data_IF_086786597141
#
_entry.id   IF_086786597141
#
_cell.length_a   1.000
_cell.length_b   1.000
_cell.length_c   1.000
_cell.angle_alpha   90.00
_cell.angle_beta   90.00
_cell.angle_gamma   90.00
#
_symmetry.space_group_name_H-M   'P 1'
#
loop_
_entity.id
_entity.type
_entity.pdbx_description
1 polymer ?
#
# COMPACT_ATOMS: atom_id res chain seq x y z
N UNK A 1 25.82 -2.21 2.99
CA UNK A 1 25.82 -1.39 2.14
C UNK A 1 24.58 -1.73 1.22
N UNK A 2 23.53 -1.41 1.50
CA UNK A 2 22.27 -1.10 0.93
C UNK A 2 21.36 -0.41 0.86
N UNK A 3 21.76 0.54 1.77
CA UNK A 3 20.86 2.05 1.97
C UNK A 3 21.34 2.81 1.12
N UNK A 4 20.84 3.96 0.36
CA UNK A 4 21.36 4.75 -0.50
C UNK A 4 22.50 6.08 0.55
N UNK A 5 23.42 6.09 -0.26
CA UNK A 5 24.50 7.19 0.33
C UNK A 5 24.34 8.78 0.44
N UNK A 6 22.37 8.89 0.49
CA UNK A 6 22.11 10.28 0.44
C UNK A 6 22.25 11.00 -1.07
N UNK A 7 22.63 9.72 -2.20
CA UNK A 7 22.99 10.47 -3.12
C UNK A 7 21.47 10.23 -3.73
N UNK A 8 21.05 11.86 -4.77
CA UNK A 8 19.95 12.01 -5.19
C UNK A 8 19.85 10.57 -6.23
N UNK A 9 21.06 9.96 -6.98
CA UNK A 9 20.63 8.90 -7.69
C UNK A 9 19.88 7.73 -6.89
N UNK A 10 20.48 7.35 -6.00
CA UNK A 10 20.28 6.23 -5.05
C UNK A 10 18.91 6.43 -4.92
N UNK A 11 18.45 7.24 -4.47
CA UNK A 11 17.17 7.76 -3.86
C UNK A 11 15.81 7.77 -5.31
N UNK A 12 16.41 7.99 -6.46
CA UNK A 12 15.62 7.95 -7.73
C UNK A 12 15.88 6.42 -8.14
N UNK A 13 16.87 5.58 -7.87
CA UNK A 13 16.77 4.12 -8.07
C UNK A 13 15.87 3.47 -7.32
N UNK A 14 15.90 3.64 -6.06
CA UNK A 14 14.92 2.91 -5.16
C UNK A 14 13.21 3.24 -5.67
N UNK A 15 13.05 4.74 -5.81
CA UNK A 15 11.93 4.97 -6.40
C UNK A 15 11.38 4.31 -7.73
N UNK A 16 12.50 3.73 -8.61
CA UNK A 16 12.24 2.94 -9.47
C UNK A 16 11.60 1.59 -9.78
N UNK A 17 12.65 1.14 -8.80
CA UNK A 17 12.80 -0.21 -8.23
C UNK A 17 11.44 0.03 -7.73
N UNK A 18 10.81 0.64 -6.85
CA UNK A 18 9.41 0.65 -6.26
C UNK A 18 7.96 0.84 -7.20
N UNK A 19 8.40 1.31 -8.00
CA UNK A 19 7.38 1.94 -9.06
C UNK A 19 7.40 0.94 -9.97
N UNK A 20 8.23 0.11 -10.10
CA UNK A 20 8.28 -1.21 -11.04
C UNK A 20 7.79 -2.42 -10.72
N UNK A 21 8.31 -2.75 -9.63
CA UNK A 21 7.41 -3.85 -8.57
C UNK A 21 5.95 -3.57 -8.12
N UNK A 22 5.83 -2.28 -7.91
CA UNK A 22 4.15 -2.04 -7.79
C UNK A 22 3.65 -1.99 -9.48
N UNK A 23 3.89 -1.45 -10.12
CA UNK A 23 3.48 -2.09 -11.94
C UNK A 23 3.47 -3.49 -12.27
N UNK A 24 4.62 -4.43 -12.03
CA UNK A 24 4.26 -5.40 -12.41
C UNK A 24 3.21 -6.28 -11.37
N UNK A 25 3.26 -5.96 -10.26
CA UNK A 25 1.94 -6.80 -9.53
C UNK A 25 0.89 -6.02 -9.49
N UNK A 26 0.70 -5.04 -10.22
CA UNK A 26 -0.53 -4.05 -10.49
C UNK A 26 -1.10 -4.86 -11.96
N UNK A 27 -0.40 -5.62 -12.71
CA UNK A 27 -0.49 -5.99 -13.87
C UNK A 27 -0.93 -7.61 -13.69
N UNK A 28 -0.27 -8.00 -12.65
CA UNK A 28 -0.42 -9.86 -12.29
C UNK A 28 -1.40 -9.59 -11.42
N UNK A 29 -2.33 -8.83 -11.01
CA UNK A 29 -3.45 -8.71 -10.19
C UNK A 29 -4.51 -8.22 -11.40
N UNK A 30 -4.19 -7.80 -12.30
CA UNK A 30 -5.17 -7.38 -13.09
C UNK A 30 -5.82 -9.22 -14.07
N UNK A 31 -4.74 -9.31 -14.29
CA UNK A 31 -4.99 -10.57 -14.72
C UNK A 31 -5.37 -11.92 -14.29
N UNK A 32 -5.02 -11.72 -12.96
CA UNK A 32 -5.59 -12.98 -12.15
C UNK A 32 -7.17 -12.21 -12.02
N UNK A 33 -7.25 -11.40 -12.21
CA UNK A 33 -9.05 -10.58 -11.87
C UNK A 33 -9.75 -11.71 -13.23
N UNK A 34 -8.84 -10.99 -14.37
CA UNK A 34 -9.32 -11.23 -15.80
C UNK A 34 -9.83 -12.41 -16.25
N UNK A 35 -8.51 -13.70 -15.63
CA UNK A 35 -8.78 -14.86 -15.52
C UNK A 35 -10.04 -15.15 -14.86
N UNK A 36 -10.07 -14.76 -13.28
CA UNK A 36 -10.94 -16.10 -12.76
C UNK A 36 -12.40 -15.65 -13.23
N UNK A 37 -12.72 -14.56 -13.84
CA UNK A 37 -14.58 -13.83 -14.46
C UNK A 37 -14.48 -14.75 -15.76
N UNK A 38 -13.34 -15.13 -16.60
CA UNK A 38 -13.50 -15.94 -17.40
C UNK A 38 -14.03 -16.98 -17.21
N UNK A 39 -13.23 -17.94 -15.95
CA UNK A 39 -13.80 -18.87 -15.81
C UNK A 39 -15.28 -18.99 -14.77
N UNK A 40 -15.73 -18.12 -14.06
CA UNK A 40 -16.69 -18.31 -13.07
C UNK A 40 -17.50 -16.71 -13.43
N UNK A 41 -18.13 -17.01 -14.37
CA UNK A 41 -19.22 -15.21 -14.28
C UNK A 41 -20.17 -15.87 -13.26
N UNK A 42 -20.87 -17.15 -12.77
CA UNK A 42 -21.82 -17.06 -11.85
C UNK A 42 -21.54 -16.18 -10.45
N UNK A 43 -19.88 -16.20 -9.91
CA UNK A 43 -19.46 -15.83 -9.51
C UNK A 43 -19.00 -14.06 -9.53
N UNK A 44 -18.89 -13.68 -10.01
CA UNK A 44 -18.40 -12.52 -10.50
C UNK A 44 -19.43 -11.56 -9.44
N UNK A 45 -20.38 -11.12 -9.44
CA UNK A 45 -21.51 -10.58 -8.71
C UNK A 45 -20.93 -10.44 -7.24
N UNK A 46 -21.14 -11.49 -6.55
CA UNK A 46 -20.05 -12.35 -5.05
C UNK A 46 -19.07 -11.14 -5.26
N UNK A 47 -18.00 -11.18 -6.14
CA UNK A 47 -16.82 -11.34 -5.67
C UNK A 47 -16.79 -9.35 -5.94
N UNK A 48 -17.26 -8.86 -6.82
CA UNK A 48 -17.61 -7.60 -6.99
C UNK A 48 -18.07 -7.11 -6.03
N UNK A 49 -19.01 -7.53 -5.17
CA UNK A 49 -19.92 -6.73 -3.86
C UNK A 49 -18.68 -6.82 -2.61
N UNK A 50 -17.93 -8.17 -2.96
CA UNK A 50 -16.86 -8.08 -1.38
C UNK A 50 -15.78 -6.97 -2.14
N UNK A 51 -15.11 -6.85 -3.37
CA UNK A 51 -14.40 -6.04 -3.69
C UNK A 51 -14.71 -4.94 -3.67
N UNK A 52 -15.80 -4.09 -3.30
CA UNK A 52 -16.24 -2.57 -4.06
C UNK A 52 -16.09 -2.14 -2.66
N UNK A 53 -16.40 -3.16 -1.59
CA UNK A 53 -16.47 -2.96 0.01
C UNK A 53 -15.31 -2.47 0.76
N UNK A 54 -13.65 -2.90 -0.14
CA UNK A 54 -12.63 -2.82 0.19
C UNK A 54 -11.97 -1.70 -0.99
N UNK A 55 -12.60 -1.44 -2.27
CA UNK A 55 -12.19 -0.54 -3.04
C UNK A 55 -12.71 0.61 -3.00
N UNK A 56 -12.03 1.52 -2.31
CA UNK A 56 -11.70 2.85 -1.81
C UNK A 56 -10.79 3.31 -2.71
N UNK A 57 -11.27 3.50 -4.16
CA UNK A 57 -10.68 4.90 -4.81
C UNK A 57 -9.03 4.71 -5.55
N UNK A 58 -8.76 4.93 -6.92
CA UNK A 58 -7.32 4.73 -7.35
C UNK A 58 -6.21 5.21 -6.10
N UNK A 59 -6.41 6.16 -5.67
CA UNK A 59 -5.55 7.28 -4.70
C UNK A 59 -5.41 6.39 -3.44
N UNK A 60 -6.31 6.09 -2.79
CA UNK A 60 -6.33 5.22 -1.34
C UNK A 60 -5.87 3.95 -1.76
N UNK A 61 -6.61 3.27 -2.59
CA UNK A 61 -4.96 1.69 -2.75
C UNK A 61 -4.06 2.35 -3.04
N UNK A 62 -3.59 3.44 -3.47
CA UNK A 62 -2.20 3.37 -3.97
C UNK A 62 -1.25 3.45 -2.63
N UNK A 63 -1.89 4.12 -1.31
CA UNK A 63 -1.21 4.26 -0.46
C UNK A 63 -0.53 3.06 -0.01
N UNK A 64 -0.95 1.96 0.05
CA UNK A 64 -0.70 0.26 0.19
C UNK A 64 -1.06 -0.30 -0.77
N UNK A 65 0.40 -1.58 -0.72
CA UNK A 65 0.21 -2.39 -1.74
C UNK A 65 -0.74 -3.15 -2.10
N UNK A 66 -1.08 -3.54 -0.97
CA UNK A 66 -2.16 -4.78 -0.75
C UNK A 66 -3.83 -4.15 -1.15
N UNK A 67 -3.87 -2.63 -1.21
CA UNK A 67 -5.18 -2.51 -1.53
C UNK A 67 -4.93 -1.97 -3.12
N UNK A 68 -3.79 -1.68 -3.54
CA UNK A 68 -3.15 -1.63 -4.68
C UNK A 68 -3.60 -3.05 -5.66
N UNK A 69 -3.25 -3.49 -4.74
CA UNK A 69 -3.60 -5.07 -5.93
C UNK A 69 -5.04 -5.83 -5.63
N UNK A 70 -5.58 -5.16 -4.68
CA UNK A 70 -7.33 -5.51 -5.00
C UNK A 70 -8.04 -4.49 -5.78
N UNK A 71 -7.73 -2.93 -5.73
CA UNK A 71 -7.62 -2.41 -7.00
C UNK A 71 -8.02 -2.86 -8.08
N UNK A 72 -6.42 -3.32 -8.58
CA UNK A 72 -6.64 -3.55 -9.91
C UNK A 72 -6.85 -5.13 -10.73
N UNK A 73 -6.93 -6.19 -9.29
CA UNK A 73 -7.68 -7.28 -9.52
C UNK A 73 -9.28 -7.37 -9.78
N UNK A 74 -9.77 -5.63 -8.93
CA UNK A 74 -11.42 -5.51 -9.25
C UNK A 74 -11.71 -5.13 -10.94
N UNK A 75 -10.55 -3.54 -11.29
CA UNK A 75 -10.88 -3.21 -12.85
C UNK A 75 -10.43 -4.79 -13.46
N UNK A 76 -9.71 -5.48 -13.31
CA UNK A 76 -9.64 -6.89 -13.99
C UNK A 76 -10.69 -7.57 -13.89
N UNK A 77 -11.70 -7.89 -12.86
CA UNK A 77 -12.67 -8.32 -12.93
C UNK A 77 -13.90 -7.65 -13.54
N UNK A 78 -13.27 -6.25 -14.13
CA UNK A 78 -14.59 -5.90 -14.65
C UNK A 78 -14.42 -4.91 -16.10
N UNK A 79 -13.61 -5.47 -16.08
CA UNK A 79 -13.04 -5.85 -18.11
C UNK A 79 -12.64 -3.94 -18.35
N UNK A 80 -12.02 -3.30 -17.03
CA UNK A 80 -11.91 -1.73 -17.56
C UNK A 80 -10.66 -1.79 -18.19
N UNK A 81 -10.83 -0.19 -18.64
CA UNK A 81 -9.55 -0.33 -19.69
C UNK A 81 -8.18 -0.21 -19.06
N UNK A 82 -7.12 -1.16 -19.14
CA UNK A 82 -5.82 -1.63 -19.00
C UNK A 82 -5.32 -0.14 -19.07
N UNK A 83 -5.44 0.79 -19.21
CA UNK A 83 -4.55 2.07 -19.12
C UNK A 83 -4.58 2.93 -18.28
N UNK A 84 -5.44 2.66 -16.88
CA UNK A 84 -4.66 2.80 -15.55
C UNK A 84 -3.71 2.06 -14.92
N UNK A 85 -2.95 1.19 -15.25
CA UNK A 85 -1.99 0.89 -14.94
C UNK A 85 -0.70 1.75 -15.04
N UNK A 86 -0.43 2.35 -16.07
CA UNK A 86 0.25 3.50 -16.19
C UNK A 86 0.15 4.63 -15.46
N UNK A 87 -0.88 5.03 -14.75
CA UNK A 87 -1.09 6.02 -13.74
C UNK A 87 -0.19 5.54 -12.60
N UNK A 88 0.29 4.11 -12.47
CA UNK A 88 0.99 3.60 -11.24
C UNK A 88 2.82 4.31 -10.50
N UNK A 89 2.86 3.95 -11.92
CA UNK A 89 4.52 4.98 -12.27
C UNK A 89 4.68 5.75 -11.66
N UNK A 90 3.72 6.85 -12.26
CA UNK A 90 3.81 8.18 -12.47
C UNK A 90 3.34 8.63 -10.99
N UNK A 91 2.39 8.36 -10.24
CA UNK A 91 1.93 8.81 -8.97
C UNK A 91 3.09 7.84 -7.81
N UNK A 92 3.89 6.83 -8.32
CA UNK A 92 4.24 6.24 -7.40
C UNK A 92 6.03 6.98 -7.64
N UNK A 93 6.67 7.49 -8.58
CA UNK A 93 7.74 7.53 -8.91
C UNK A 93 7.60 9.38 -8.08
N UNK A 94 6.41 10.08 -8.26
CA UNK A 94 6.47 11.61 -8.00
C UNK A 94 6.67 11.21 -6.16
N UNK A 95 5.00 10.15 -5.70
CA UNK A 95 5.50 9.98 -4.02
C UNK A 95 6.35 9.20 -3.58
N UNK A 96 7.22 8.34 -4.20
CA UNK A 96 7.87 7.64 -3.20
C UNK A 96 9.32 8.81 -3.45
N UNK A 97 9.81 9.21 -4.18
CA UNK A 97 10.73 10.18 -4.30
C UNK A 97 10.88 11.05 -3.36
N UNK A 98 9.06 12.08 -2.88
CA UNK A 98 9.19 12.78 -2.15
C UNK A 98 9.23 12.36 -1.19
N UNK A 99 8.52 10.99 -0.73
CA UNK A 99 8.94 10.22 1.11
C UNK A 99 10.32 10.15 1.04
N UNK A 100 10.85 9.33 0.27
CA UNK A 100 12.55 9.05 0.17
C UNK A 100 12.86 10.94 0.91
N UNK A 101 13.02 11.51 -0.27
CA UNK A 101 13.38 12.76 0.16
C UNK A 101 13.46 13.12 1.54
N UNK A 102 11.52 13.21 2.40
CA UNK A 102 11.30 13.25 3.58
C UNK A 102 11.95 12.62 4.83
N UNK A 103 11.91 11.46 4.14
CA UNK A 103 12.95 10.37 5.54
C UNK A 103 14.52 10.03 5.18
N UNK A 104 15.08 10.92 3.91
CA UNK A 104 16.78 11.07 4.20
C UNK A 104 17.02 12.34 5.61
N UNK A 105 16.54 13.02 5.56
CA UNK A 105 17.07 13.70 6.54
C UNK A 105 16.55 12.84 8.06
N UNK A 106 15.85 12.27 8.29
CA UNK A 106 15.57 11.19 9.11
C UNK A 106 16.47 10.45 9.80
N UNK A 107 17.04 9.41 8.22
CA UNK A 107 17.45 8.55 8.14
C UNK A 107 19.38 8.58 8.71
N UNK A 108 19.51 9.60 8.86
CA UNK A 108 20.73 9.83 9.29
C UNK A 108 21.46 9.37 11.05
N UNK A 109 20.29 10.56 11.71
CA UNK A 109 20.21 10.09 13.28
C UNK A 109 19.82 8.86 13.32
N UNK A 110 19.06 7.87 12.77
CA UNK A 110 18.24 7.02 12.94
C UNK A 110 19.44 5.55 12.49
N UNK A 111 20.35 5.74 11.34
CA UNK A 111 21.84 4.89 11.16
C UNK A 111 22.82 5.31 12.52
N UNK A 112 22.73 6.38 12.54
CA UNK A 112 24.20 6.57 13.65
C UNK A 112 23.81 6.26 15.22
N UNK A 113 22.47 5.86 15.53
CA UNK A 113 22.06 5.61 16.71
C UNK A 113 21.10 4.21 16.72
N UNK A 114 21.69 3.50 15.29
CA UNK A 114 20.55 2.10 15.28
C UNK A 114 21.67 1.05 16.07
N UNK A 115 22.52 0.93 16.59
CA UNK A 115 22.94 0.28 17.43
C UNK A 115 23.26 0.28 19.36
N UNK A 116 22.04 1.51 19.46
CA UNK A 116 21.16 1.75 20.73
C UNK A 116 20.46 1.16 21.11
N UNK A 117 20.60 0.41 21.83
CA UNK A 117 18.90 -0.80 22.22
C UNK A 117 17.62 0.06 22.47
N UNK A 118 18.41 1.35 22.94
CA UNK A 118 17.34 2.18 23.78
C UNK A 118 16.16 2.90 22.66
N UNK A 119 16.69 3.51 21.27
CA UNK A 119 16.32 3.52 19.83
C UNK A 119 15.05 2.53 19.26
N UNK A 120 15.67 1.57 19.35
CA UNK A 120 14.69 0.61 18.99
C UNK A 120 13.56 -0.01 19.80
N UNK A 121 13.62 0.00 21.62
CA UNK A 121 13.05 -0.27 22.21
C UNK A 121 11.58 0.90 22.49
N UNK A 122 12.55 2.45 22.23
CA UNK A 122 11.71 3.83 22.49
C UNK A 122 10.48 3.44 21.01
N UNK A 123 10.97 2.67 19.99
CA UNK A 123 10.47 2.67 18.80
C UNK A 123 8.97 1.82 18.55
N UNK A 124 9.62 0.75 18.94
CA UNK A 124 8.83 -0.22 19.64
C UNK A 124 7.86 -0.10 20.49
N UNK A 125 7.98 0.52 21.99
CA UNK A 125 7.18 1.52 22.92
C UNK A 125 5.94 2.18 22.01
N UNK A 126 6.33 2.73 21.03
CA UNK A 126 5.23 3.77 20.49
C UNK A 126 4.48 3.02 19.44
N UNK A 127 4.99 2.00 18.61
CA UNK A 127 4.05 1.55 17.54
C UNK A 127 3.25 0.47 18.50
N UNK A 128 3.90 -0.10 20.15
CA UNK A 128 2.85 -0.82 20.67
C UNK A 128 1.63 0.06 21.54
N UNK A 129 2.22 1.21 21.63
CA UNK A 129 0.83 2.14 21.80
C UNK A 129 0.18 2.50 20.99
N UNK A 130 0.39 2.74 19.67
CA UNK A 130 -0.52 3.20 19.05
C UNK A 130 -1.19 1.74 18.19
N UNK A 131 -0.41 0.69 18.13
CA UNK A 131 -1.28 -0.69 17.41
C UNK A 131 -2.65 -0.09 19.07
N UNK A 132 -2.15 -0.20 20.18
CA UNK A 132 -3.64 -1.02 21.18
C UNK A 132 -4.41 0.25 21.34
N UNK A 133 -3.84 2.03 20.80
CA UNK A 133 -4.88 2.67 20.77
C UNK A 133 -6.03 2.63 19.49
N UNK A 134 -5.08 2.27 18.28
CA UNK A 134 -6.13 1.92 16.90
C UNK A 134 -6.87 0.65 17.33
N UNK A 135 -6.47 -0.49 18.37
CA UNK A 135 -7.52 -1.38 18.41
C UNK A 135 -8.55 -1.44 19.49
N UNK A 136 -8.41 -0.71 20.55
CA UNK A 136 -9.67 0.76 21.14
C UNK A 136 -10.70 1.16 20.52
N UNK A 137 -9.96 1.87 19.84
CA UNK A 137 -10.65 2.69 19.08
C UNK A 137 -11.62 1.51 17.84
N UNK A 138 -11.15 0.76 17.41
CA UNK A 138 -11.78 -0.05 16.33
C UNK A 138 -13.02 -0.66 17.22
N UNK A 139 -12.55 -1.33 18.00
CA UNK A 139 -13.44 -1.47 19.06
C UNK A 139 -14.74 -1.10 19.53
N UNK A 140 -14.14 0.11 20.07
CA UNK A 140 -15.32 1.42 20.11
C UNK A 140 -16.46 1.66 19.00
N UNK A 141 -15.84 1.07 17.71
CA UNK A 141 -16.35 1.52 16.57
C UNK A 141 -18.12 0.41 16.16
N UNK A 142 -17.29 -1.04 16.41
CA UNK A 142 -18.15 -1.57 15.95
C UNK A 142 -18.80 -2.20 16.97
N UNK A 143 -19.18 -1.55 18.69
CA UNK A 143 -19.90 -1.89 19.37
C UNK A 143 -20.83 -0.35 19.36
N UNK A 144 -20.67 -0.12 18.50
CA UNK A 144 -21.69 1.87 18.13
C UNK A 144 -22.58 0.91 16.78
N UNK A 145 -22.01 0.65 16.42
CA UNK A 145 -22.88 -0.16 14.99
C UNK A 145 -23.84 -0.82 15.51
N UNK A 146 -23.98 -1.95 16.75
CA UNK A 146 -25.10 -3.09 17.41
C UNK A 146 -25.76 -2.38 18.29
N UNK A 147 -25.89 -0.90 18.45
CA UNK A 147 -26.73 -0.30 19.41
C UNK A 147 -27.30 1.31 18.60
N UNK A 148 -27.83 0.72 17.29
CA UNK A 148 -28.24 1.97 16.81
C UNK A 148 -29.68 1.60 16.71
N UNK A 149 -30.52 2.01 17.50
CA UNK A 149 -31.95 1.13 17.33
C UNK A 149 -32.70 0.76 15.55
#
# INVERSE_FOLDING_TARGET
MFLSNGSFISLLTISIVVAITLTIASIVNYWLGRYIVSKEEAKKESLLKKSRKASKGLFVSMLHPNLLAFYFFNAGLEKQRFGKIIYVPIVMISYGFLLAYLLYPLAKPFMENIDSPYLIGSLISIWLIVAFLSEHRRKKRKHKEYNLP
#
